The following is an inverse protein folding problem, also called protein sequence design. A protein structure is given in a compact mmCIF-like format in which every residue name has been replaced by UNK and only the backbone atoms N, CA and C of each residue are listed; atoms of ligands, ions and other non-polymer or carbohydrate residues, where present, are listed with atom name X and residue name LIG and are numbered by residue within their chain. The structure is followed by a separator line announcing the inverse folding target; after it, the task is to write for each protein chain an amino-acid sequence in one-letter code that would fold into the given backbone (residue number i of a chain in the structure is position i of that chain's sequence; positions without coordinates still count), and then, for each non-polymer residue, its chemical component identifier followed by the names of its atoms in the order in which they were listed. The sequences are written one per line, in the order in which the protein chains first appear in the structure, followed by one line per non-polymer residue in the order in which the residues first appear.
data_IF_841005275037
#
_entry.id   IF_841005275037
#
_cell.length_a   1.000
_cell.length_b   1.000
_cell.length_c   1.000
_cell.angle_alpha   90.00
_cell.angle_beta   90.00
_cell.angle_gamma   90.00
#
_symmetry.space_group_name_H-M   'P 1'
#
loop_
_entity.id
_entity.type
_entity.pdbx_description
1 polymer ?
#
# COMPACT_ATOMS: atom_id res chain seq x y z
N UNK A 1 15.22 11.19 9.97
CA UNK A 1 14.13 10.69 8.93
C UNK A 1 13.22 10.29 9.79
N UNK A 2 12.48 10.24 10.04
CA UNK A 2 10.47 9.21 10.72
C UNK A 2 10.38 8.04 9.75
N UNK A 3 10.34 7.50 10.34
CA UNK A 3 9.40 6.37 9.27
C UNK A 3 8.01 6.96 8.21
N UNK A 4 7.37 7.79 8.77
CA UNK A 4 6.73 8.44 7.77
C UNK A 4 7.18 8.86 7.05
N UNK A 5 8.20 9.65 6.69
CA UNK A 5 9.08 10.53 5.74
C UNK A 5 9.22 9.53 4.61
N UNK A 6 9.81 8.16 5.31
CA UNK A 6 9.91 6.71 4.39
C UNK A 6 8.75 6.65 3.85
N UNK A 7 8.08 5.94 4.81
CA UNK A 7 6.69 5.67 4.17
C UNK A 7 5.87 6.41 2.96
N UNK A 8 5.85 7.90 3.12
CA UNK A 8 5.64 9.00 1.92
C UNK A 8 6.07 8.72 1.17
N UNK A 9 7.64 8.66 0.74
CA UNK A 9 8.35 8.13 -0.24
C UNK A 9 8.10 6.77 -0.97
N UNK A 10 8.51 5.86 -0.39
CA UNK A 10 8.00 4.51 -0.56
C UNK A 10 6.55 4.48 -1.67
N UNK A 11 5.45 5.24 -1.01
CA UNK A 11 4.21 5.11 -1.77
C UNK A 11 4.00 6.19 -2.79
N UNK A 12 4.83 7.14 -2.77
CA UNK A 12 4.87 8.11 -4.04
C UNK A 12 5.74 7.19 -5.02
N UNK A 13 6.82 7.00 -4.91
CA UNK A 13 7.56 5.95 -5.79
C UNK A 13 7.30 4.71 -6.78
N UNK A 14 5.95 4.06 -5.63
CA UNK A 14 5.55 2.90 -6.45
C UNK A 14 3.94 3.40 -7.07
N UNK A 15 3.54 4.23 -6.57
CA UNK A 15 2.47 5.03 -7.60
C UNK A 15 3.01 5.48 -8.72
N UNK A 16 4.31 6.28 -9.17
CA UNK A 16 4.55 6.10 -10.56
C UNK A 16 5.30 5.35 -10.88
N UNK A 17 5.85 4.44 -10.51
CA UNK A 17 6.33 2.89 -11.18
C UNK A 17 5.01 2.22 -11.79
N UNK A 18 3.79 1.73 -10.93
CA UNK A 18 2.73 1.79 -11.11
C UNK A 18 2.09 2.43 -12.34
N UNK A 19 1.82 3.51 -12.59
CA UNK A 19 1.95 4.69 -13.67
C UNK A 19 2.41 4.41 -15.19
N UNK A 20 3.56 3.78 -14.79
CA UNK A 20 4.86 3.66 -15.92
C UNK A 20 4.27 2.33 -15.84
N UNK A 21 3.36 1.54 -15.80
CA UNK A 21 2.80 0.19 -15.95
C UNK A 21 4.28 -0.68 -15.30
N UNK A 22 5.31 -0.13 -14.46
CA UNK A 22 6.26 -1.34 -14.16
C UNK A 22 5.56 -1.34 -12.45
N UNK A 23 5.36 -3.01 -12.84
CA UNK A 23 4.96 -3.19 -11.52
C UNK A 23 5.83 -4.26 -10.97
N UNK A 24 7.12 -4.49 -11.05
CA UNK A 24 7.60 -5.47 -10.62
C UNK A 24 8.56 -5.48 -9.56
N UNK A 25 8.49 -3.76 -8.92
CA UNK A 25 8.49 -3.58 -7.32
C UNK A 25 7.93 -3.99 -6.58
N UNK A 26 6.47 -3.49 -7.07
CA UNK A 26 5.08 -3.99 -6.18
C UNK A 26 5.26 -5.21 -5.74
N UNK A 27 5.84 -6.16 -6.31
CA UNK A 27 5.30 -7.46 -5.50
C UNK A 27 6.57 -7.66 -4.39
N UNK A 28 7.94 -7.11 -4.59
CA UNK A 28 8.29 -6.86 -3.70
C UNK A 28 8.46 -6.29 -3.01
N UNK A 29 7.89 -5.21 -2.61
CA UNK A 29 7.52 -4.12 -1.75
C UNK A 29 6.24 -4.87 -1.24
N UNK A 30 5.17 -5.44 -1.21
CA UNK A 30 4.15 -5.87 -0.86
C UNK A 30 4.94 -7.49 0.00
N UNK A 31 5.84 -8.03 -0.35
CA UNK A 31 6.36 -9.36 0.06
C UNK A 31 6.80 -8.68 1.50
N UNK A 32 7.80 -7.50 1.24
CA UNK A 32 8.76 -6.80 2.91
C UNK A 32 7.63 -6.39 3.35
N UNK A 33 6.90 -5.48 3.03
CA UNK A 33 5.29 -5.01 4.34
C UNK A 33 4.32 -6.34 4.53
N UNK A 34 3.90 -7.53 3.94
CA UNK A 34 3.65 -8.50 4.66
C UNK A 34 4.59 -8.75 5.73
N UNK A 35 5.72 -9.20 5.50
CA UNK A 35 6.33 -9.55 7.00
C UNK A 35 6.63 -8.78 7.47
N UNK A 36 6.70 -7.53 7.44
CA UNK A 36 6.61 -6.02 8.63
C UNK A 36 5.28 -6.51 9.32
N UNK A 37 3.73 -6.43 8.64
CA UNK A 37 2.66 -7.29 9.54
C UNK A 37 2.54 -8.13 10.16
N UNK A 38 3.13 -9.45 9.81
CA UNK A 38 3.80 -10.73 10.70
C UNK A 38 4.71 -10.46 11.89
N UNK A 39 5.44 -9.88 11.81
CA UNK A 39 6.58 -9.61 12.87
C UNK A 39 6.61 -8.47 13.54
N UNK A 40 5.83 -7.24 13.20
CA UNK A 40 5.87 -6.16 14.41
C UNK A 40 4.61 -6.09 14.92
N UNK A 41 4.65 -4.76 15.57
CA UNK A 41 3.33 -4.79 16.52
C UNK A 41 1.93 -4.25 16.22
N UNK A 42 1.36 -3.85 16.63
CA UNK A 42 0.13 -2.96 16.24
C UNK A 42 0.18 -1.82 15.65
N UNK A 43 1.63 -0.88 17.09
CA UNK A 43 2.24 0.13 16.29
C UNK A 43 2.54 0.40 14.59
N UNK A 44 3.57 -0.54 14.42
CA UNK A 44 3.58 -0.84 13.14
C UNK A 44 2.71 -1.33 12.23
N UNK A 45 2.00 -1.79 12.21
CA UNK A 45 1.11 -2.41 11.08
C UNK A 45 -0.08 -1.23 11.15
N UNK A 46 -0.24 -0.21 12.18
CA UNK A 46 -0.64 0.92 12.05
C UNK A 46 -0.26 1.78 11.12
N UNK A 47 0.80 2.17 11.35
CA UNK A 47 2.19 2.85 11.00
C UNK A 47 1.98 3.11 9.33
N UNK A 48 2.09 1.62 9.02
CA UNK A 48 1.95 0.88 8.30
C UNK A 48 1.05 0.98 6.86
N UNK A 49 -0.39 1.11 7.49
CA UNK A 49 -1.38 1.19 7.21
C UNK A 49 -1.59 2.53 6.35
N UNK A 50 -1.86 3.58 7.78
CA UNK A 50 -1.34 5.00 7.72
C UNK A 50 -0.49 5.60 6.67
N UNK A 51 0.76 5.43 7.14
CA UNK A 51 1.55 6.29 6.26
C UNK A 51 1.81 5.67 4.72
N UNK A 52 1.46 4.59 4.96
CA UNK A 52 2.11 3.82 3.54
C UNK A 52 1.22 2.98 2.28
N UNK A 53 -0.13 1.95 3.18
CA UNK A 53 -0.90 1.74 2.19
C UNK A 53 -2.34 2.75 1.93
N UNK A 54 -2.63 3.88 2.92
CA UNK A 54 -3.67 4.64 2.80
C UNK A 54 -2.92 6.06 1.57
N UNK A 55 -1.76 5.94 1.54
CA UNK A 55 -0.81 7.32 0.93
C UNK A 55 -0.82 6.46 -0.82
N UNK A 56 -0.59 5.30 -0.41
CA UNK A 56 -0.51 5.08 -1.83
C UNK A 56 -1.49 4.86 -2.52
N UNK A 57 -2.39 4.49 -2.15
CA UNK A 57 -3.99 4.34 -2.70
C UNK A 57 -4.37 5.87 -2.84
N UNK A 58 -4.08 6.91 -2.34
CA UNK A 58 -4.38 8.41 -3.05
C UNK A 58 -3.31 8.91 -4.07
N UNK A 59 -1.99 8.83 -3.42
CA UNK A 59 -1.21 9.19 -4.29
C UNK A 59 -1.48 8.41 -6.46
N UNK A 60 -1.62 7.21 -6.33
CA UNK A 60 -2.17 6.25 -7.39
C UNK A 60 -3.39 6.46 -8.01
N UNK A 61 -4.46 6.90 -6.75
CA UNK A 61 -6.14 7.71 -7.76
C UNK A 61 -5.65 9.14 -8.28
N UNK A 62 -4.62 10.07 -7.50
CA UNK A 62 -4.16 11.08 -8.46
C UNK A 62 -3.86 10.95 -9.90
N UNK A 63 -2.79 9.79 -9.73
CA UNK A 63 -1.96 9.47 -11.10
C UNK A 63 -2.80 9.09 -11.94
N UNK A 64 -4.38 8.64 -11.73
CA UNK A 64 -5.18 7.68 -12.67
C UNK A 64 -5.09 6.06 -12.41
N UNK A 65 -3.90 5.90 -11.76
CA UNK A 65 -3.62 4.56 -11.68
C UNK A 65 -4.65 3.79 -11.30
N UNK A 66 -5.02 2.60 -11.99
CA UNK A 66 -6.11 0.97 -11.29
C UNK A 66 -5.67 0.54 -10.38
N UNK A 67 -6.21 0.57 -8.99
CA UNK A 67 -6.21 0.40 -7.76
C UNK A 67 -5.78 -1.01 -7.95
N UNK A 68 -6.68 -1.93 -8.98
CA UNK A 68 -6.88 -3.23 -9.38
C UNK A 68 -5.46 -3.56 -9.79
N UNK A 69 -4.69 -3.11 -10.64
CA UNK A 69 -3.65 -3.06 -10.87
C UNK A 69 -2.55 -3.27 -9.58
N UNK A 70 -2.26 -2.45 -8.80
CA UNK A 70 -1.48 -2.39 -7.70
C UNK A 70 -1.85 -3.79 -6.85
N UNK A 71 -3.51 -4.27 -6.76
CA UNK A 71 -3.93 -5.11 -6.07
C UNK A 71 -3.05 -6.30 -6.07
N UNK A 72 -3.26 -6.78 -7.44
CA UNK A 72 -2.81 -7.91 -8.03
C UNK A 72 -1.48 -8.45 -7.83
N UNK A 73 -0.56 -7.43 -7.56
CA UNK A 73 0.84 -7.67 -7.44
C UNK A 73 1.10 -8.07 -5.85
N UNK A 74 -0.30 -7.86 -4.54
CA UNK A 74 -0.36 -8.29 -3.05
C UNK A 74 -0.07 -10.04 -3.01
N UNK A 75 1.11 -10.06 -2.60
CA UNK A 75 0.62 -12.20 -2.76
C UNK A 75 0.54 -12.45 -0.87
N UNK A 76 0.83 -11.68 -0.86
CA UNK A 76 0.94 -12.08 1.45
C UNK A 76 -0.70 -11.75 1.91
N UNK A 77 -1.50 -12.62 2.76
CA UNK A 77 -2.39 -12.73 3.64
C UNK A 77 -2.27 -11.58 4.13
N UNK A 78 -1.47 -10.77 5.25
CA UNK A 78 -1.44 -10.15 6.21
C UNK A 78 -1.72 -8.86 5.40
N UNK A 79 -0.51 -8.69 4.13
CA UNK A 79 -0.50 -7.40 3.43
C UNK A 79 -2.05 -7.01 2.45
N UNK A 80 -2.72 -7.87 2.16
CA UNK A 80 -3.63 -8.03 1.29
C UNK A 80 -4.88 -7.73 2.69
N UNK A 81 -4.76 -8.05 3.74
CA UNK A 81 -5.97 -7.86 5.18
C UNK A 81 -5.58 -6.68 4.83
N UNK A 82 -4.71 -5.82 5.10
CA UNK A 82 -4.75 -4.38 5.30
C UNK A 82 -4.98 -3.82 4.26
N UNK A 83 -4.38 -4.35 2.94
CA UNK A 83 -4.89 -3.60 1.80
C UNK A 83 -6.22 -2.96 1.84
N UNK A 84 -7.02 -4.18 1.95
CA UNK A 84 -8.62 -4.53 1.79
C UNK A 84 -9.06 -3.37 2.94
N UNK A 85 -9.30 -3.28 4.29
CA UNK A 85 -8.95 -2.43 5.21
C UNK A 85 -9.01 -1.27 4.75
N UNK A 86 -7.59 -0.39 4.31
CA UNK A 86 -7.17 0.78 3.78
C UNK A 86 -8.05 1.07 2.83
N UNK A 87 -8.65 -0.05 1.87
CA UNK A 87 -9.30 0.34 0.51
C UNK A 87 -10.88 0.39 1.22
N UNK A 88 -11.33 0.07 2.25
CA UNK A 88 -12.89 0.14 2.92
C UNK A 88 -12.20 1.83 3.31
N UNK A 89 -11.63 1.83 4.14
CA UNK A 89 -11.34 2.90 4.81
C UNK A 89 -11.49 4.67 3.52
N UNK A 90 -10.88 4.07 2.65
CA UNK A 90 -10.53 5.35 2.05
C UNK A 90 -11.70 5.52 1.07
N UNK A 91 -12.82 4.30 0.54
CA UNK A 91 -13.93 4.55 -0.10
C UNK A 91 -14.95 3.89 0.61
N UNK A 92 -15.72 4.55 1.19
CA UNK A 92 -16.85 3.89 2.36
C UNK A 92 -17.59 3.66 1.43
N UNK A 93 -18.63 4.75 0.55
CA UNK A 93 -19.20 4.18 -0.49
C UNK A 93 -19.44 2.88 -1.06
N UNK A 94 -18.10 2.43 -1.26
CA UNK A 94 -17.48 1.21 -2.06
C UNK A 94 -17.74 -0.06 -1.61
N UNK A 95 -17.28 0.17 -0.05
CA UNK A 95 -17.31 -1.46 0.61
C UNK A 95 -18.30 -2.19 1.35
N UNK A 96 -19.06 -1.70 0.85
CA UNK A 96 -20.86 -2.72 1.20
C UNK A 96 -20.71 -3.97 1.03
#
# INVERSE_FOLDING_TARGET
MVAHDFCLWLAAHLAERAAAKDVSELAWAFAAVDQLYREGTEELATALTVGFLEDLIHIAEDKGVDLDLIAREISGSEARRYWDAAYAYTHPADAK
#
